data_IF_745182731620
#
_entry.id   IF_745182731620
#
_cell.length_a   1.000
_cell.length_b   1.000
_cell.length_c   1.000
_cell.angle_alpha   90.00
_cell.angle_beta   90.00
_cell.angle_gamma   90.00
#
_symmetry.space_group_name_H-M   'P 1'
#
loop_
_entity.id
_entity.type
_entity.pdbx_description
1 polymer ?
#
# COMPACT_ATOMS: atom_id res chain seq x y z
N UNK A 1 -6.23 -2.29 20.23
CA UNK A 1 -5.64 -1.25 19.92
C UNK A 1 -4.88 -1.62 18.03
N UNK A 2 -5.57 -1.05 17.39
CA UNK A 2 -5.35 -0.60 15.97
C UNK A 2 -3.94 -0.45 15.84
N UNK A 3 -3.47 -0.83 15.38
CA UNK A 3 -1.54 -0.79 15.02
C UNK A 3 -1.55 0.71 13.75
N UNK A 4 -0.39 1.30 14.15
CA UNK A 4 -0.52 2.44 13.00
C UNK A 4 -0.11 2.06 12.02
N UNK A 5 0.18 0.70 11.45
CA UNK A 5 -0.56 -0.12 10.39
C UNK A 5 -1.40 0.22 9.55
N UNK A 6 -2.55 -0.41 10.83
CA UNK A 6 -3.63 -0.14 10.50
C UNK A 6 -4.49 1.11 10.43
N UNK A 7 -4.28 2.00 11.02
CA UNK A 7 -4.81 3.30 10.73
C UNK A 7 -4.59 4.10 9.58
N UNK A 8 -3.10 3.63 8.82
CA UNK A 8 -2.56 4.32 8.04
C UNK A 8 -3.60 3.63 6.73
N UNK A 9 -3.96 2.41 6.95
CA UNK A 9 -5.01 1.47 5.61
C UNK A 9 -5.93 1.78 5.68
N UNK A 10 -6.98 2.72 6.81
CA UNK A 10 -8.09 3.00 7.25
C UNK A 10 -8.00 4.28 6.62
N UNK A 11 -7.16 5.22 7.13
CA UNK A 11 -6.62 6.27 6.25
C UNK A 11 -6.58 6.80 4.28
N UNK A 12 -5.42 5.40 3.90
CA UNK A 12 -6.12 5.66 2.65
C UNK A 12 -7.25 5.09 1.97
N UNK A 13 -7.97 4.08 2.33
CA UNK A 13 -9.17 4.10 1.90
C UNK A 13 -10.19 5.25 2.26
N UNK A 14 -10.29 6.17 3.47
CA UNK A 14 -11.23 6.92 3.95
C UNK A 14 -10.97 7.87 2.41
N UNK A 15 -9.26 8.41 2.58
CA UNK A 15 -8.79 9.36 1.69
C UNK A 15 -9.45 8.80 0.37
N UNK A 16 -8.73 7.85 -0.47
CA UNK A 16 -9.14 7.52 -2.05
C UNK A 16 -10.96 7.28 -2.30
N UNK A 17 -11.71 7.28 -1.22
CA UNK A 17 -13.18 6.98 -1.36
C UNK A 17 -13.94 8.55 -1.41
N UNK A 18 -13.13 9.33 -0.20
CA UNK A 18 -13.52 10.45 -0.18
C UNK A 18 -13.32 11.34 -1.92
N UNK A 19 -11.95 11.51 -2.49
CA UNK A 19 -11.24 11.76 -3.65
C UNK A 19 -11.92 11.39 -4.93
N UNK A 20 -12.04 9.94 -4.75
CA UNK A 20 -12.02 9.52 -6.70
C UNK A 20 -12.94 8.41 -6.32
N UNK A 21 -14.19 8.39 -6.74
CA UNK A 21 -15.42 7.50 -6.72
C UNK A 21 -15.16 6.34 -7.64
N UNK A 22 -14.24 6.22 -8.78
CA UNK A 22 -13.83 5.62 -9.85
C UNK A 22 -13.04 3.85 -9.77
N UNK A 23 -12.99 4.36 -8.22
CA UNK A 23 -12.44 2.89 -7.19
C UNK A 23 -13.26 2.43 -6.58
N UNK A 24 -13.37 1.02 -6.40
CA UNK A 24 -13.59 0.52 -5.40
C UNK A 24 -12.18 -0.53 -4.66
N UNK A 25 -12.69 0.41 -3.09
CA UNK A 25 -11.62 0.12 -2.03
C UNK A 25 -11.52 -0.81 -1.40
N UNK A 26 -11.00 -2.37 -1.34
CA UNK A 26 -10.75 -3.56 -0.69
C UNK A 26 -9.48 -3.52 0.36
N UNK A 27 -9.52 -3.94 1.12
CA UNK A 27 -8.73 -3.69 2.41
C UNK A 27 -8.54 -4.83 2.80
N UNK A 28 -7.19 -4.98 3.42
CA UNK A 28 -6.79 -6.23 4.39
C UNK A 28 -6.26 -5.69 5.94
N UNK A 29 -6.65 -6.02 6.84
CA UNK A 29 -6.00 -5.69 8.14
C UNK A 29 -5.96 -5.92 9.43
N UNK A 30 -4.86 -6.42 9.74
CA UNK A 30 -4.56 -7.87 10.82
C UNK A 30 -4.12 -9.04 10.60
N UNK A 31 -5.23 -9.58 10.72
CA UNK A 31 -5.20 -10.84 9.81
C UNK A 31 -6.29 -11.73 8.84
N UNK A 32 -6.89 -9.96 8.04
CA UNK A 32 -7.92 -10.02 7.19
C UNK A 32 -7.24 -10.61 5.42
N UNK A 33 -7.76 -11.57 5.36
CA UNK A 33 -7.60 -11.75 3.84
C UNK A 33 -9.11 -11.64 2.82
N UNK A 34 -9.75 -11.27 2.85
CA UNK A 34 -10.82 -10.66 2.51
C UNK A 34 -10.74 -9.84 0.67
N UNK A 35 -9.47 -9.02 0.44
CA UNK A 35 -8.90 -8.65 -0.70
C UNK A 35 -7.53 -9.40 -1.35
N UNK A 36 -7.87 -10.39 -2.14
CA UNK A 36 -6.91 -11.60 -3.19
C UNK A 36 -6.59 -10.26 -4.45
N UNK A 37 -4.83 -11.05 -4.44
CA UNK A 37 -4.55 -10.42 -5.86
C UNK A 37 -3.38 -11.37 -6.34
N UNK A 38 -3.48 -12.03 -7.22
CA UNK A 38 -2.30 -13.19 -7.85
C UNK A 38 -1.97 -14.19 -6.59
N UNK A 39 -3.05 -14.67 -5.83
CA UNK A 39 -2.50 -15.51 -4.48
C UNK A 39 -1.37 -14.74 -3.01
N UNK A 40 -1.76 -13.43 -3.26
CA UNK A 40 -1.56 -12.81 -2.20
C UNK A 40 -2.43 -11.99 -1.38
N UNK A 41 -2.31 -11.05 -0.30
CA UNK A 41 -3.25 -10.23 0.45
C UNK A 41 -2.54 -8.97 0.67
N UNK A 42 -2.82 -8.27 -0.31
CA UNK A 42 -2.05 -6.78 0.25
C UNK A 42 -2.90 -5.86 0.98
N UNK A 43 -2.20 -4.95 1.68
CA UNK A 43 -2.83 -4.20 2.58
C UNK A 43 -4.28 -3.20 1.55
N UNK A 44 -3.93 -2.99 0.49
CA UNK A 44 -4.96 -2.35 0.14
C UNK A 44 -5.07 -2.94 -1.37
N UNK A 45 -5.60 -2.93 -2.21
CA UNK A 45 -6.59 -3.23 -3.53
C UNK A 45 -7.31 -2.43 -4.11
N UNK A 46 -7.18 -1.63 -5.36
CA UNK A 46 -8.25 -0.49 -6.06
C UNK A 46 -8.49 -1.06 -7.48
N UNK A 47 -9.39 -1.58 -7.50
CA UNK A 47 -10.31 -2.17 -8.78
C UNK A 47 -11.68 -0.63 -9.61
N UNK A 48 -10.51 -0.66 -10.55
CA UNK A 48 -11.43 0.58 -11.77
C UNK A 48 -12.88 -0.33 -11.73
N UNK A 49 -13.53 0.21 -11.27
CA UNK A 49 -14.85 0.19 -11.73
C UNK A 49 -15.64 -0.20 -12.64
N UNK A 50 -15.21 0.54 -13.78
CA UNK A 50 -16.40 0.60 -15.35
C UNK A 50 -15.48 -0.92 -16.04
N UNK A 51 -13.86 -1.54 -15.42
CA UNK A 51 -13.28 -2.49 -16.08
C UNK A 51 -13.20 -3.75 -15.43
N UNK A 52 -13.33 -3.75 -14.14
CA UNK A 52 -13.23 -5.25 -13.14
C UNK A 52 -11.72 -5.43 -13.15
N UNK A 53 -10.80 -4.47 -13.36
CA UNK A 53 -9.50 -4.46 -13.58
C UNK A 53 -8.45 -3.98 -12.19
N UNK A 54 -7.81 -4.34 -11.91
CA UNK A 54 -7.20 -3.77 -10.73
C UNK A 54 -5.97 -3.61 -11.44
N UNK A 55 -6.66 -1.66 -10.85
CA UNK A 55 -5.85 -0.69 -11.14
C UNK A 55 -4.24 -0.75 -10.28
N UNK A 56 -4.43 -0.91 -9.10
CA UNK A 56 -3.52 -0.45 -8.14
C UNK A 56 -3.19 -1.19 -6.87
N UNK A 57 -2.31 -1.90 -6.50
CA UNK A 57 -1.55 -1.93 -5.29
C UNK A 57 -1.59 -1.54 -4.07
N UNK A 58 -1.52 -1.59 -3.24
CA UNK A 58 -0.74 -0.94 -1.95
C UNK A 58 -0.15 -1.77 -0.91
N UNK A 59 0.72 -1.96 -0.36
CA UNK A 59 1.92 -2.36 0.90
C UNK A 59 1.51 -1.27 1.27
N UNK A 60 1.07 -1.39 2.86
CA UNK A 60 1.68 -0.53 4.57
C UNK A 60 2.96 -0.85 4.37
N UNK A 61 3.74 -0.51 5.13
CA UNK A 61 5.00 -0.83 5.98
C UNK A 61 5.41 -0.04 6.72
N UNK A 62 5.87 -0.29 8.16
CA UNK A 62 6.35 0.15 9.26
C UNK A 62 7.79 0.78 9.03
N UNK A 63 8.34 0.83 10.31
CA UNK A 63 10.06 1.06 10.37
C UNK A 63 10.41 -0.28 10.64
N UNK A 64 9.51 -1.53 11.22
CA UNK A 64 9.31 -2.79 11.59
C UNK A 64 10.01 -3.47 10.52
N UNK A 65 8.92 -3.34 9.55
CA UNK A 65 8.31 -4.34 8.11
C UNK A 65 9.57 -3.61 6.63
N UNK A 66 9.54 -2.49 6.73
CA UNK A 66 10.40 -1.97 5.50
C UNK A 66 11.24 -2.73 4.80
N UNK A 67 12.12 -3.67 5.70
CA UNK A 67 13.35 -4.56 4.95
C UNK A 67 13.05 -5.68 4.96
N UNK A 68 11.83 -6.08 5.50
CA UNK A 68 11.57 -7.62 5.50
C UNK A 68 11.85 -8.68 4.27
N UNK A 69 12.55 -9.66 4.27
CA UNK A 69 13.17 -10.40 3.15
C UNK A 69 11.96 -10.72 2.17
N UNK A 70 10.60 -11.16 3.30
CA UNK A 70 9.26 -11.65 3.16
C UNK A 70 8.87 -10.41 2.13
N UNK A 71 8.84 -9.21 2.78
CA UNK A 71 8.23 -8.14 1.87
C UNK A 71 8.28 -7.73 0.79
N UNK A 72 10.17 -8.10 0.32
CA UNK A 72 10.84 -7.69 -0.75
C UNK A 72 9.99 -8.95 -1.80
N UNK A 73 10.07 -10.17 -1.41
CA UNK A 73 9.63 -11.21 -2.44
C UNK A 73 7.88 -10.82 -2.60
N UNK A 74 7.62 -10.39 -1.86
CA UNK A 74 5.97 -10.23 -2.22
C UNK A 74 5.98 -8.96 -3.21
N UNK A 75 7.02 -7.92 -2.93
CA UNK A 75 6.38 -6.61 -4.14
C UNK A 75 7.29 -7.31 -5.56
N UNK A 76 8.21 -8.12 -5.46
CA UNK A 76 8.88 -8.44 -6.97
C UNK A 76 8.18 -9.44 -7.86
N UNK A 77 6.79 -10.46 -7.09
CA UNK A 77 6.09 -10.57 -7.61
C UNK A 77 4.76 -10.23 -8.14
N UNK A 78 4.76 -8.62 -8.03
CA UNK A 78 3.76 -7.92 -8.34
C UNK A 78 4.26 -6.85 -9.46
N UNK A 79 5.69 -6.99 -10.16
CA UNK A 79 6.14 -6.14 -10.84
C UNK A 79 6.17 -6.83 -12.21
N UNK A 80 4.62 -6.57 -12.52
CA UNK A 80 4.06 -7.52 -13.99
C UNK A 80 3.54 -5.94 -14.50
N UNK A 81 3.30 -6.30 -15.92
CA UNK A 81 2.61 -5.38 -16.81
C UNK A 81 1.50 -4.71 -16.47
N UNK A 82 0.70 -5.22 -15.41
CA UNK A 82 -0.69 -5.46 -15.12
C UNK A 82 -1.35 -4.20 -14.18
N UNK A 83 -0.45 -4.01 -13.48
CA UNK A 83 -0.76 -2.90 -12.21
C UNK A 83 0.23 -2.15 -11.88
N UNK A 84 -0.19 -0.77 -10.79
CA UNK A 84 0.99 0.05 -10.57
C UNK A 84 0.72 -0.40 -9.27
N UNK A 85 2.11 -1.07 -8.54
CA UNK A 85 2.20 -0.72 -6.98
C UNK A 85 2.88 0.36 -6.97
N UNK A 86 1.74 0.76 -5.60
CA UNK A 86 2.66 1.50 -4.13
C UNK A 86 2.93 0.79 -3.08
N UNK A 87 4.12 1.24 -2.45
CA UNK A 87 4.67 0.87 -0.93
C UNK A 87 4.20 2.21 -0.23
N UNK A 88 3.54 2.49 0.77
CA UNK A 88 3.15 3.62 1.92
C UNK A 88 4.11 3.12 3.03
N UNK A 89 4.97 4.38 3.04
CA UNK A 89 5.92 4.05 5.03
C UNK A 89 5.35 5.44 5.33
N UNK A 90 6.11 5.60 6.47
CA UNK A 90 5.98 6.80 7.24
C UNK A 90 6.99 8.14 6.66
N UNK A 91 6.50 8.98 6.57
CA UNK A 91 7.19 10.26 5.74
C UNK A 91 8.57 9.98 6.05
N UNK A 92 9.07 10.00 7.77
CA UNK A 92 10.86 9.43 8.01
C UNK A 92 11.39 8.27 7.20
N UNK A 93 10.27 7.45 6.70
CA UNK A 93 11.32 6.50 5.68
C UNK A 93 11.41 6.33 4.37
N UNK A 94 10.61 7.37 3.82
CA UNK A 94 10.40 7.51 2.45
C UNK A 94 11.87 7.60 1.58
N UNK A 95 13.12 8.36 2.30
CA UNK A 95 14.61 8.20 1.32
C UNK A 95 14.78 6.65 1.86
N UNK A 96 14.85 5.71 2.72
CA UNK A 96 14.80 4.99 2.75
C UNK A 96 14.41 3.39 2.34
N UNK A 97 13.12 3.62 1.93
CA UNK A 97 12.34 2.98 0.78
C UNK A 97 12.73 3.39 -0.37
N UNK A 98 12.90 4.58 -0.49
CA UNK A 98 13.51 4.54 -2.40
C UNK A 98 14.73 4.07 -2.67
N UNK A 99 16.01 3.88 -1.54
CA UNK A 99 17.51 3.40 -1.35
C UNK A 99 16.78 1.90 -1.55
N UNK A 100 15.80 1.42 -1.20
CA UNK A 100 15.56 -0.32 -0.96
C UNK A 100 15.05 -0.66 -2.21
N UNK A 101 13.90 0.19 -3.06
CA UNK A 101 13.32 -0.23 -4.44
C UNK A 101 14.57 0.01 -5.60
N UNK A 102 15.09 0.95 -5.04
CA UNK A 102 16.31 1.06 -6.46
C UNK A 102 17.15 -0.28 -6.43
N UNK A 103 17.98 -0.34 -5.11
CA UNK A 103 18.86 -1.70 -4.72
C UNK A 103 18.07 -2.92 -5.82
N UNK A 104 16.77 -3.09 -5.01
CA UNK A 104 16.24 -4.39 -5.24
C UNK A 104 15.51 -4.32 -6.72
N UNK A 105 15.73 -3.17 -8.07
CA UNK A 105 15.09 -2.86 -8.87
C UNK A 105 13.56 -3.05 -9.39
N UNK A 106 12.95 -3.09 -8.15
CA UNK A 106 11.52 -2.81 -7.68
C UNK A 106 10.61 -1.68 -8.24
N UNK A 107 10.01 -1.95 -9.48
CA UNK A 107 9.08 -0.64 -9.86
C UNK A 107 7.56 -0.65 -9.09
N UNK A 108 7.44 1.01 -8.24
CA UNK A 108 7.05 0.83 -7.45
C UNK A 108 7.09 2.70 -6.96
N UNK A 109 5.82 3.23 -7.08
CA UNK A 109 5.46 4.56 -6.89
C UNK A 109 5.93 4.83 -4.94
N UNK A 110 6.14 5.43 -4.54
CA UNK A 110 6.05 5.51 -2.69
C UNK A 110 4.94 6.73 -2.37
N UNK A 111 3.78 6.34 -1.67
CA UNK A 111 3.00 7.03 -0.99
C UNK A 111 3.75 6.82 0.56
N UNK A 112 3.41 8.48 0.87
CA UNK A 112 3.80 7.95 2.72
C UNK A 112 2.31 8.53 3.46
N UNK A 113 2.41 8.54 4.71
CA UNK A 113 1.57 9.29 5.94
C UNK A 113 2.76 10.14 6.80
N UNK A 114 1.97 11.26 7.13
CA UNK A 114 2.15 11.65 8.42
C UNK A 114 1.18 11.86 9.76
N UNK A 115 1.49 11.50 10.44
CA UNK A 115 0.76 11.14 12.07
C UNK A 115 1.14 12.71 12.57
N UNK A 116 -0.19 13.45 12.70
CA UNK A 116 -0.74 14.59 13.41
C UNK A 116 -2.06 14.51 14.08
N UNK A 117 -1.57 14.89 15.51
CA UNK A 117 -2.56 14.57 16.52
C UNK A 117 -3.35 12.93 16.94
N UNK A 118 -3.31 12.34 16.12
CA UNK A 118 -3.42 11.29 16.08
C UNK A 118 -4.73 10.72 14.56
N UNK A 119 -4.50 12.24 14.22
CA UNK A 119 -5.00 11.81 12.45
C UNK A 119 -3.21 11.48 11.33
N UNK A 120 -3.50 9.95 10.29
CA UNK A 120 -3.14 10.27 9.28
C UNK A 120 -3.34 10.76 7.75
N UNK A 121 -2.58 11.94 7.58
CA UNK A 121 -2.23 12.76 6.43
C UNK A 121 -1.75 11.40 5.05
N UNK A 122 -2.54 11.22 4.31
CA UNK A 122 -1.47 10.63 3.31
C UNK A 122 -1.50 11.43 1.95
N UNK A 123 -0.64 10.64 1.86
CA UNK A 123 -0.11 11.60 0.52
C UNK A 123 0.49 10.22 -0.48
N UNK A 124 -0.07 10.44 -1.82
CA UNK A 124 -0.07 9.39 -2.73
C UNK A 124 0.24 9.95 -4.21
#
# INVERSE_FOLDING_TARGET
MNSEHDKAIYAIKSQIEKHDRSFDVCINVGSDKSCEYNGHYPDVVLTVKSENFVGIVMEVEDETTIDSESALNIWKSYNTDSMTLYIVVPAKEVTKMQDILQENQIDAFIGYWIESDGAFEIYL
#
